data_IF_731038430437
#
_entry.id   IF_731038430437
#
_cell.length_a   1.000
_cell.length_b   1.000
_cell.length_c   1.000
_cell.angle_alpha   90.00
_cell.angle_beta   90.00
_cell.angle_gamma   90.00
#
_symmetry.space_group_name_H-M   'P 1'
#
loop_
_entity.id
_entity.type
_entity.pdbx_description
1 polymer ?
#
# COMPACT_ATOMS: atom_id res chain seq x y z
N UNK A 1 -7.40 1.99 29.24
CA UNK A 1 -7.76 1.17 28.31
C UNK A 1 -7.58 -0.33 28.70
N UNK A 2 -7.93 -1.04 28.00
CA UNK A 2 -8.08 -2.82 27.94
C UNK A 2 -7.22 -2.72 26.68
N UNK A 3 -5.82 -3.50 26.12
CA UNK A 3 -5.71 -4.28 25.42
C UNK A 3 -5.81 -5.42 25.10
N UNK A 4 -6.78 -6.17 24.06
CA UNK A 4 -7.04 -7.57 23.62
C UNK A 4 -5.61 -7.76 22.56
N UNK A 5 -5.56 -8.79 22.51
CA UNK A 5 -4.49 -9.81 21.49
C UNK A 5 -5.07 -11.00 21.01
N UNK A 6 -6.53 -10.53 20.03
CA UNK A 6 -7.14 -12.62 19.56
C UNK A 6 -6.31 -12.57 18.55
N UNK A 7 -6.46 -14.14 18.49
CA UNK A 7 -5.89 -15.40 18.27
C UNK A 7 -6.70 -15.90 16.80
N UNK A 8 -7.80 -15.74 16.56
CA UNK A 8 -8.38 -15.78 15.78
C UNK A 8 -9.31 -15.01 15.30
N UNK A 9 -9.83 -14.82 13.78
CA UNK A 9 -11.00 -14.36 13.57
C UNK A 9 -12.20 -13.93 14.07
N UNK A 10 -12.64 -15.07 14.83
CA UNK A 10 -13.92 -15.24 15.92
C UNK A 10 -13.44 -14.09 16.61
N UNK A 11 -12.62 -14.01 17.21
CA UNK A 11 -12.33 -13.49 18.40
C UNK A 11 -12.27 -11.68 18.13
N UNK A 12 -11.17 -11.80 17.15
CA UNK A 12 -11.12 -10.22 16.59
C UNK A 12 -12.54 -9.65 15.80
N UNK A 13 -13.27 -10.24 15.25
CA UNK A 13 -14.74 -9.72 15.09
C UNK A 13 -15.63 -9.35 16.45
N UNK A 14 -15.28 -10.34 17.26
CA UNK A 14 -15.86 -10.14 18.74
C UNK A 14 -15.46 -8.75 19.40
N UNK A 15 -14.16 -8.43 19.40
CA UNK A 15 -13.27 -6.77 19.62
C UNK A 15 -14.43 -6.10 18.69
N UNK A 16 -13.93 -6.00 17.22
CA UNK A 16 -14.85 -5.16 16.58
C UNK A 16 -16.34 -5.27 17.31
N UNK A 17 -17.00 -6.04 17.05
CA UNK A 17 -18.54 -5.76 17.52
C UNK A 17 -18.67 -5.33 18.95
N UNK A 18 -18.19 -5.65 19.75
CA UNK A 18 -17.94 -4.95 21.06
C UNK A 18 -17.40 -2.98 21.25
N UNK A 19 -17.45 -2.89 20.12
CA UNK A 19 -16.73 -1.10 20.00
C UNK A 19 -14.96 -0.93 19.94
N UNK A 20 -14.67 -2.02 20.21
CA UNK A 20 -12.43 -2.10 20.62
C UNK A 20 -11.99 -1.60 19.46
N UNK A 21 -11.49 -0.21 19.81
CA UNK A 21 -10.52 0.54 18.61
C UNK A 21 -9.28 -0.43 18.15
N UNK A 22 -9.40 -0.82 16.96
CA UNK A 22 -8.02 -1.79 15.53
C UNK A 22 -7.22 -0.52 16.13
N UNK A 23 -5.69 -1.20 16.66
CA UNK A 23 -4.54 -1.15 16.36
C UNK A 23 -3.63 -1.31 15.56
N UNK A 24 -2.52 -0.95 15.12
CA UNK A 24 -1.19 -1.66 13.90
C UNK A 24 0.00 -1.38 15.76
N UNK A 25 0.72 -0.80 14.94
CA UNK A 25 1.66 -0.68 16.01
C UNK A 25 1.89 1.02 16.85
N UNK A 26 0.87 1.68 16.78
CA UNK A 26 0.31 2.55 17.44
C UNK A 26 0.90 3.89 17.35
N UNK A 27 2.03 3.84 15.96
CA UNK A 27 2.95 4.77 15.76
C UNK A 27 2.35 6.13 15.73
N UNK A 28 0.95 6.39 14.80
CA UNK A 28 0.30 7.32 14.53
C UNK A 28 -0.68 8.11 15.87
N UNK A 29 -1.77 6.65 16.12
CA UNK A 29 -2.83 6.83 17.14
C UNK A 29 -2.47 7.39 19.05
N UNK A 30 -0.85 6.93 19.05
CA UNK A 30 -0.54 6.88 20.53
C UNK A 30 -0.15 8.56 20.75
N UNK A 31 0.48 9.19 20.07
CA UNK A 31 0.15 11.05 20.21
C UNK A 31 -0.84 11.49 20.23
N UNK A 32 -2.10 11.27 19.68
CA UNK A 32 -3.57 11.83 19.84
C UNK A 32 -4.22 10.89 20.79
N UNK A 33 -3.89 9.77 21.41
CA UNK A 33 -4.69 9.34 22.42
C UNK A 33 -4.09 10.10 23.48
N UNK A 34 -2.96 10.21 23.96
CA UNK A 34 -2.03 10.88 24.68
C UNK A 34 -2.72 12.51 25.05
N UNK A 35 -3.22 12.98 24.18
CA UNK A 35 -3.62 14.21 24.01
C UNK A 35 -5.72 14.81 24.23
N UNK A 36 -6.22 13.58 23.84
CA UNK A 36 -7.40 13.62 23.51
C UNK A 36 -8.15 12.35 24.81
N UNK A 37 -7.22 12.00 25.06
CA UNK A 37 -7.70 10.54 25.92
C UNK A 37 -7.59 9.09 25.56
N UNK A 38 -7.65 8.10 26.44
CA UNK A 38 -7.41 6.66 25.45
C UNK A 38 -9.14 5.79 25.21
N UNK A 39 -8.72 5.22 24.69
CA UNK A 39 -10.26 4.40 24.26
C UNK A 39 -10.30 3.48 25.52
N UNK A 40 -11.28 3.06 25.93
CA UNK A 40 -12.01 2.10 26.55
C UNK A 40 -11.42 0.36 26.49
N UNK A 41 -11.58 0.25 25.21
CA UNK A 41 -11.02 -1.10 24.57
C UNK A 41 -10.17 -1.02 23.42
N UNK A 42 -9.05 -1.84 23.13
CA UNK A 42 -8.38 -1.49 21.64
C UNK A 42 -7.41 -3.21 21.65
N UNK A 43 -8.12 -3.34 20.31
CA UNK A 43 -7.08 -4.75 19.79
C UNK A 43 -6.38 -4.66 18.86
N UNK A 44 -5.35 -5.32 19.20
CA UNK A 44 -4.27 -5.51 17.83
C UNK A 44 -4.22 -6.95 17.01
N UNK A 45 -4.41 -7.30 15.83
CA UNK A 45 -3.80 -8.25 15.19
C UNK A 45 -2.65 -9.15 15.25
N UNK A 46 -1.64 -8.18 15.92
CA UNK A 46 0.03 -9.03 15.89
C UNK A 46 -0.38 -10.92 16.26
N UNK A 47 -0.85 -10.97 16.61
CA UNK A 47 -1.30 -12.74 17.21
C UNK A 47 -2.26 -13.54 16.23
N UNK A 48 -2.66 -12.65 15.61
CA UNK A 48 -4.15 -13.41 14.67
C UNK A 48 -2.65 -13.81 13.33
N UNK A 49 -2.88 -15.02 13.14
CA UNK A 49 -2.07 -15.85 12.08
C UNK A 49 -2.12 -14.83 10.76
N UNK A 50 -3.82 -15.29 10.18
CA UNK A 50 -4.04 -14.39 8.70
C UNK A 50 -3.80 -13.15 8.79
N UNK A 51 -3.46 -11.84 9.59
CA UNK A 51 -2.92 -10.89 9.71
C UNK A 51 -1.17 -10.87 9.15
N UNK A 52 -0.81 -12.02 9.62
CA UNK A 52 0.78 -12.36 9.82
C UNK A 52 1.49 -13.02 8.89
N UNK A 53 0.77 -12.90 7.64
CA UNK A 53 1.49 -13.63 6.32
C UNK A 53 2.14 -12.79 5.77
N UNK A 54 3.07 -13.61 5.26
CA UNK A 54 4.18 -13.19 4.34
C UNK A 54 4.47 -13.68 3.20
N UNK A 55 4.50 -13.61 2.08
CA UNK A 55 4.70 -14.44 0.98
C UNK A 55 4.80 -13.25 -0.57
N UNK A 56 5.14 -14.19 -1.65
CA UNK A 56 5.45 -13.56 -2.65
C UNK A 56 4.21 -12.76 -3.08
N UNK A 57 3.16 -13.25 -3.22
CA UNK A 57 1.59 -12.91 -3.90
C UNK A 57 1.18 -11.86 -2.44
N UNK A 58 0.99 -12.15 -1.24
CA UNK A 58 0.40 -12.24 -0.08
C UNK A 58 1.07 -11.08 1.30
N UNK A 59 0.75 -9.94 1.37
CA UNK A 59 1.13 -9.38 2.96
C UNK A 59 0.37 -9.60 4.30
N UNK A 60 -0.10 -9.72 5.37
CA UNK A 60 -0.72 -9.10 6.39
C UNK A 60 -0.80 -7.95 7.05
N UNK A 61 -1.99 -7.64 7.23
CA UNK A 61 -1.94 -6.02 8.09
C UNK A 61 -1.36 -6.03 9.12
N UNK A 62 -1.13 -7.02 9.51
CA UNK A 62 -0.43 -6.71 11.06
C UNK A 62 1.03 -6.89 11.04
N UNK A 63 1.56 -7.15 9.64
CA UNK A 63 3.29 -7.55 9.61
C UNK A 63 3.78 -5.94 9.40
N UNK A 64 5.03 -5.95 10.24
CA UNK A 64 6.00 -5.19 10.49
C UNK A 64 6.28 -4.31 8.98
N UNK A 65 6.68 -3.16 9.14
CA UNK A 65 7.12 -2.68 7.57
C UNK A 65 8.72 -3.38 7.07
N UNK A 66 9.62 -3.26 8.61
CA UNK A 66 10.65 -3.50 8.80
C UNK A 66 10.75 -5.13 8.42
N UNK A 67 10.06 -6.15 8.63
CA UNK A 67 9.72 -7.34 8.22
C UNK A 67 9.79 -7.74 6.61
N UNK A 68 9.28 -6.65 6.09
CA UNK A 68 9.20 -6.94 4.51
C UNK A 68 10.14 -6.95 3.80
N UNK A 69 10.67 -8.42 3.08
CA UNK A 69 11.73 -7.96 2.60
C UNK A 69 11.77 -8.35 1.53
N UNK A 70 12.63 -9.27 0.34
CA UNK A 70 12.69 -9.65 -0.65
C UNK A 70 12.01 -10.99 -1.31
N UNK A 71 11.10 -11.25 -0.26
CA UNK A 71 9.92 -12.40 -0.37
C UNK A 71 8.95 -11.59 -1.84
N UNK A 72 8.66 -10.52 -1.09
CA UNK A 72 7.47 -9.63 -1.93
C UNK A 72 7.99 -8.67 -3.28
N UNK A 73 7.46 -8.54 -3.66
CA UNK A 73 7.89 -7.38 -5.07
C UNK A 73 8.81 -6.52 -4.65
N UNK A 74 9.69 -6.16 -5.36
CA UNK A 74 10.45 -5.03 -5.21
C UNK A 74 9.74 -3.86 -5.03
N UNK A 75 8.59 -3.34 -5.34
CA UNK A 75 7.94 -1.95 -5.16
C UNK A 75 7.58 -1.92 -3.79
N UNK A 76 7.29 -2.73 -3.46
CA UNK A 76 5.99 -3.40 -1.69
C UNK A 76 7.54 -3.21 -0.93
N UNK A 77 8.64 -3.50 -1.41
CA UNK A 77 9.70 -3.82 -0.09
C UNK A 77 10.51 -2.32 -0.28
N UNK A 78 10.97 -1.94 -1.09
CA UNK A 78 11.09 -0.44 -1.79
C UNK A 78 10.17 0.68 -0.26
N UNK A 79 9.08 0.41 -0.61
CA UNK A 79 7.99 1.42 -0.75
C UNK A 79 8.07 1.54 1.36
N UNK A 80 8.00 -0.10 1.78
CA UNK A 80 8.37 -0.56 3.28
C UNK A 80 9.37 0.19 3.63
N UNK A 81 10.59 -0.01 2.81
CA UNK A 81 11.98 0.87 3.21
C UNK A 81 12.10 2.02 3.60
N UNK A 82 11.06 2.49 3.01
CA UNK A 82 11.11 4.67 2.56
C UNK A 82 10.04 5.11 3.95
N UNK A 83 9.61 4.52 4.60
CA UNK A 83 8.81 4.77 5.52
C UNK A 83 9.02 5.30 6.93
N UNK A 84 9.60 6.49 7.26
CA UNK A 84 9.48 7.12 8.18
C UNK A 84 11.28 6.76 8.79
N UNK A 85 11.72 6.77 10.25
CA UNK A 85 13.31 5.74 10.55
C UNK A 85 12.77 4.60 10.58
N UNK A 86 14.34 4.22 10.72
CA UNK A 86 13.76 2.49 11.47
C UNK A 86 13.39 2.28 13.05
N UNK A 87 13.30 3.33 13.87
CA UNK A 87 12.38 3.01 14.79
C UNK A 87 10.67 3.15 14.47
N UNK A 88 9.93 3.78 13.33
CA UNK A 88 8.95 3.77 12.83
C UNK A 88 8.31 2.43 12.58
N UNK A 89 9.45 1.75 11.42
CA UNK A 89 9.03 0.64 10.28
C UNK A 89 9.37 -0.49 11.68
N UNK A 90 10.17 -0.46 12.75
CA UNK A 90 10.13 -2.00 13.91
C UNK A 90 8.57 -1.81 14.39
N UNK A 91 7.79 -0.81 14.18
CA UNK A 91 6.52 -0.94 15.02
C UNK A 91 5.26 -0.47 14.19
N UNK A 92 5.74 -0.17 13.06
CA UNK A 92 4.34 0.64 12.23
C UNK A 92 3.90 -1.05 11.12
N UNK A 93 2.78 -1.07 11.32
CA UNK A 93 2.43 -2.07 10.29
C UNK A 93 2.00 -2.03 8.76
N UNK A 94 1.45 -2.79 8.19
CA UNK A 94 1.01 -2.71 7.13
C UNK A 94 -0.37 -1.78 6.62
N UNK A 95 -1.15 -2.60 7.86
CA UNK A 95 -2.60 -2.02 7.95
C UNK A 95 -2.80 -0.53 8.61
N UNK A 96 -1.78 -0.62 9.44
CA UNK A 96 -1.81 1.20 10.02
C UNK A 96 -1.03 1.64 9.12
N UNK A 97 -0.21 1.72 8.16
CA UNK A 97 -0.19 2.38 7.29
C UNK A 97 -0.84 3.02 6.10
N UNK A 98 -1.67 2.13 5.71
CA UNK A 98 -2.97 2.19 4.12
C UNK A 98 -3.66 2.92 4.81
N UNK A 99 -4.50 1.79 6.01
CA UNK A 99 -5.92 2.52 6.46
C UNK A 99 -5.60 3.82 7.20
N UNK A 100 -4.51 3.83 8.49
CA UNK A 100 -4.92 4.56 9.53
C UNK A 100 -4.03 5.78 8.82
N UNK A 101 -2.79 5.84 8.00
CA UNK A 101 -2.22 6.92 7.97
C UNK A 101 -2.55 7.82 7.00
N UNK A 102 -2.77 8.94 7.00
CA UNK A 102 -2.71 10.42 6.28
C UNK A 102 -2.05 10.37 4.54
N UNK A 103 -0.58 9.46 5.21
CA UNK A 103 0.58 9.45 4.17
C UNK A 103 0.18 8.51 3.08
N UNK A 104 -0.10 6.91 3.25
CA UNK A 104 -0.49 6.15 2.83
C UNK A 104 0.66 5.58 2.23
N UNK A 105 1.98 5.62 3.06
CA UNK A 105 2.99 5.21 1.99
C UNK A 105 3.29 4.11 1.09
N UNK A 106 2.66 3.05 1.91
CA UNK A 106 2.40 1.76 0.67
C UNK A 106 1.13 1.59 -0.30
N UNK A 107 0.37 2.81 -0.27
CA UNK A 107 -0.81 2.74 -1.10
C UNK A 107 -0.32 2.90 -2.80
N UNK A 108 0.27 3.52 -3.32
CA UNK A 108 0.73 3.26 -4.15
C UNK A 108 1.42 1.82 -5.02
N UNK A 109 2.00 1.72 -4.16
CA UNK A 109 2.89 0.03 -4.32
C UNK A 109 1.82 -0.96 -4.18
N UNK A 110 0.82 -0.93 -3.39
CA UNK A 110 -0.64 -1.57 -3.48
C UNK A 110 -1.04 -1.28 -4.46
N UNK A 111 -1.74 -0.28 -4.97
CA UNK A 111 -2.38 0.06 -6.67
C UNK A 111 -1.54 -0.12 -7.69
N UNK A 112 -0.12 -0.12 -7.62
CA UNK A 112 0.20 -1.11 -9.11
C UNK A 112 0.31 -2.43 -9.01
N UNK A 113 0.39 -3.32 -7.69
CA UNK A 113 0.14 -4.58 -7.69
C UNK A 113 -1.31 -4.80 -8.38
N UNK A 114 -2.00 -4.29 -8.59
CA UNK A 114 -3.07 -4.78 -8.09
C UNK A 114 -4.34 -5.12 -6.94
N UNK A 115 -3.94 -4.67 -6.10
CA UNK A 115 -3.88 -5.45 -4.72
C UNK A 115 -5.32 -5.98 -4.27
N UNK A 116 -5.65 -6.74 -3.96
CA UNK A 116 -6.70 -6.93 -3.10
C UNK A 116 -6.87 -7.25 -1.69
N UNK A 117 -7.66 -6.72 -1.37
CA UNK A 117 -7.91 -6.32 0.30
C UNK A 117 -8.68 -7.42 0.63
N UNK A 118 -8.02 -8.41 1.91
CA UNK A 118 -9.46 -9.24 2.39
C UNK A 118 -9.37 -8.01 4.04
N UNK A 119 -10.68 -7.86 4.49
CA UNK A 119 -10.97 -6.90 5.25
C UNK A 119 -11.81 -7.64 6.25
N UNK A 120 -11.53 -7.21 7.71
CA UNK A 120 -12.80 -8.07 8.68
C UNK A 120 -13.57 -6.15 9.40
N UNK A 121 -15.20 -7.02 9.25
CA UNK A 121 -15.93 -6.23 9.49
C UNK A 121 -17.03 -6.70 10.21
N UNK A 122 -17.80 -5.93 11.55
CA UNK A 122 -18.40 -6.95 12.11
C UNK A 122 -19.37 -8.22 12.18
N UNK A 123 -19.97 -7.74 10.71
CA UNK A 123 -21.03 -9.03 9.76
C UNK A 123 -19.52 -10.10 9.38
N UNK A 124 -18.21 -9.55 9.01
CA UNK A 124 -17.56 -10.91 8.91
C UNK A 124 -16.24 -10.64 8.29
N UNK A 125 -15.63 -11.48 7.49
CA UNK A 125 -14.41 -11.22 6.84
C UNK A 125 -15.23 -11.02 4.87
N UNK A 126 -14.08 -10.35 4.06
CA UNK A 126 -14.77 -10.05 3.12
C UNK A 126 -13.67 -9.73 2.44
N UNK A 127 -13.85 -9.87 0.48
CA UNK A 127 -12.39 -9.03 -0.33
C UNK A 127 -13.11 -7.67 -0.45
N UNK A 128 -12.49 -6.52 -0.60
CA UNK A 128 -12.52 -5.04 -0.90
C UNK A 128 -11.78 -4.65 -1.88
N UNK A 129 -11.78 -3.88 -2.41
CA UNK A 129 -10.50 -2.97 -3.38
C UNK A 129 -10.22 -1.94 -2.69
N UNK A 130 -8.80 -1.83 -3.19
CA UNK A 130 -8.18 -0.39 -2.17
C UNK A 130 -8.79 1.09 -2.18
N UNK A 131 -9.72 1.25 -3.05
CA UNK A 131 -10.30 2.60 -3.24
C UNK A 131 -11.45 2.39 -1.65
N UNK A 132 -11.97 1.51 -1.69
CA UNK A 132 -13.14 1.25 -0.46
C UNK A 132 -12.70 1.18 0.41
N UNK A 133 -11.38 0.13 0.53
CA UNK A 133 -10.58 0.84 2.00
C UNK A 133 -9.74 1.56 2.24
N UNK A 134 -9.33 2.43 1.39
CA UNK A 134 -9.24 4.04 1.60
C UNK A 134 -10.45 4.76 2.71
N UNK A 135 -11.28 4.94 1.51
CA UNK A 135 -12.62 5.41 1.91
C UNK A 135 -13.52 5.29 3.09
N UNK A 136 -12.85 3.75 3.14
CA UNK A 136 -13.88 3.50 4.71
C UNK A 136 -13.32 2.72 5.84
N UNK A 137 -12.03 2.60 5.36
CA UNK A 137 -11.20 2.45 6.18
C UNK A 137 -11.39 1.16 7.72
N UNK A 138 -11.93 -0.30 7.22
CA UNK A 138 -11.75 -1.25 7.63
C UNK A 138 -10.88 -1.88 8.40
N UNK A 139 -10.47 -3.11 9.04
CA UNK A 139 -9.56 -3.58 9.81
C UNK A 139 -8.79 -4.47 8.78
N UNK A 140 -8.30 -4.14 7.96
CA UNK A 140 -7.11 -4.96 7.20
C UNK A 140 -6.63 -6.21 7.44
N UNK A 141 -7.15 -7.45 7.19
CA UNK A 141 -5.98 -8.55 7.75
C UNK A 141 -5.06 -9.02 6.37
N UNK A 142 -5.20 -8.93 5.18
CA UNK A 142 -4.42 -8.60 4.56
C UNK A 142 -4.22 -8.58 2.89
N UNK A 143 -3.46 -8.36 2.10
CA UNK A 143 -3.42 -7.80 0.75
C UNK A 143 -2.76 -9.37 -0.75
N UNK A 144 -3.74 -9.22 -1.02
CA UNK A 144 -2.87 -10.48 -2.50
C UNK A 144 -2.83 -9.82 -3.42
N UNK A 145 -2.43 -10.54 -4.34
CA UNK A 145 -2.16 -9.73 -5.78
C UNK A 145 -0.86 -11.19 -6.86
N UNK A 146 -1.62 -10.66 -7.82
CA UNK A 146 -0.50 -11.63 -9.25
C UNK A 146 0.44 -11.23 -8.85
N UNK A 147 1.42 -11.63 -8.72
CA UNK A 147 3.15 -10.92 -9.27
C UNK A 147 3.37 -10.70 -10.55
N UNK A 148 4.19 -9.10 -10.24
CA UNK A 148 4.16 -8.77 -11.49
C UNK A 148 5.40 -8.92 -11.85
N UNK A 149 5.20 -8.97 -13.49
CA UNK A 149 7.17 -9.43 -14.08
C UNK A 149 7.82 -8.37 -13.68
N UNK A 150 7.73 -6.89 -13.73
CA UNK A 150 8.79 -6.35 -13.44
C UNK A 150 7.98 -4.74 -12.39
N UNK A 151 8.95 -4.27 -11.27
CA UNK A 151 8.55 -3.20 -10.82
C UNK A 151 9.02 -2.34 -10.23
N UNK A 152 8.59 -1.21 -10.35
CA UNK A 152 9.63 0.16 -9.93
C UNK A 152 9.21 0.76 -9.12
N UNK A 153 10.00 1.70 -7.91
CA UNK A 153 9.27 2.11 -6.95
C UNK A 153 11.20 3.32 -6.57
N UNK A 154 9.93 4.41 -6.38
CA UNK A 154 10.92 5.57 -6.50
C UNK A 154 10.47 6.88 -5.74
N UNK A 155 10.99 7.12 -4.33
CA UNK A 155 10.52 8.15 -3.83
C UNK A 155 11.64 9.19 -4.13
N UNK A 156 11.64 10.77 -4.19
CA UNK A 156 11.96 11.62 -4.33
C UNK A 156 12.36 12.41 -2.68
N UNK A 157 13.40 12.98 -2.44
CA UNK A 157 13.62 13.85 -1.37
C UNK A 157 12.98 15.21 -1.13
N UNK A 158 12.73 14.85 0.42
CA UNK A 158 11.20 15.81 0.92
C UNK A 158 12.36 16.94 1.63
N UNK A 159 12.08 18.01 1.54
CA UNK A 159 12.31 19.69 2.77
C UNK A 159 11.82 18.95 3.85
N UNK A 160 12.68 19.71 4.78
CA UNK A 160 11.96 19.41 6.70
C UNK A 160 11.24 20.53 6.79
N UNK A 161 9.85 20.45 6.87
CA UNK A 161 8.71 20.72 6.84
C UNK A 161 7.98 21.32 6.11
N UNK A 162 8.53 20.67 4.81
CA UNK A 162 7.40 20.85 3.37
C UNK A 162 6.65 19.97 3.44
N UNK A 163 6.06 19.98 2.15
CA UNK A 163 5.23 19.15 1.33
C UNK A 163 5.63 17.57 1.20
N UNK A 164 4.56 16.61 1.92
CA UNK A 164 5.29 15.07 1.69
C UNK A 164 6.16 14.76 0.37
N UNK A 165 7.00 13.98 -0.06
CA UNK A 165 7.82 13.81 -1.32
C UNK A 165 7.12 12.91 -2.01
N UNK A 166 7.58 13.53 -3.28
CA UNK A 166 6.41 12.80 -4.44
C UNK A 166 7.24 11.34 -4.25
N UNK A 167 6.17 10.69 -4.71
CA UNK A 167 6.27 8.79 -4.70
C UNK A 167 6.05 8.39 -5.76
N UNK A 168 6.78 7.93 -6.98
CA UNK A 168 6.11 6.73 -8.01
C UNK A 168 6.20 5.32 -7.65
N UNK A 169 5.53 4.81 -8.14
CA UNK A 169 5.36 3.44 -7.96
C UNK A 169 5.04 2.92 -9.84
N UNK A 170 5.22 2.13 -10.46
CA UNK A 170 5.14 1.20 -11.24
C UNK A 170 5.21 -0.49 -11.60
N UNK A 171 4.38 -1.31 -12.10
CA UNK A 171 4.35 -2.40 -12.25
C UNK A 171 4.15 -2.80 -13.99
N UNK A 172 4.32 -3.67 -14.16
CA UNK A 172 4.23 -5.20 -15.50
C UNK A 172 3.68 -6.03 -14.96
N UNK A 173 2.45 -6.16 -15.66
CA UNK A 173 2.01 -7.17 -15.70
C UNK A 173 1.70 -8.10 -16.56
N UNK A 174 2.03 -9.46 -16.95
CA UNK A 174 1.81 -10.04 -18.28
C UNK A 174 0.27 -10.73 -18.04
N UNK A 175 0.05 -10.79 -19.37
CA UNK A 175 -1.79 -10.65 -19.62
C UNK A 175 -1.36 -11.88 -21.08
N UNK A 176 -2.31 -12.88 -20.64
CA UNK A 176 -2.23 -14.13 -21.95
C UNK A 176 -3.43 -14.06 -22.97
N UNK A 177 -2.43 -13.50 -24.38
CA UNK A 177 -3.31 -13.56 -25.65
C UNK A 177 -3.60 -11.94 -25.81
N UNK A 178 -2.84 -11.05 -24.25
CA UNK A 178 -3.06 -9.53 -24.40
C UNK A 178 -2.07 -9.10 -24.46
N UNK A 179 -1.98 -7.69 -24.87
CA UNK A 179 -0.74 -7.15 -24.12
C UNK A 179 -0.66 -6.54 -22.71
N UNK A 180 0.63 -6.51 -22.47
CA UNK A 180 1.12 -6.76 -20.98
C UNK A 180 0.37 -5.48 -20.33
N UNK A 181 0.20 -5.59 -19.18
CA UNK A 181 -0.36 -3.94 -18.29
C UNK A 181 0.33 -3.81 -17.60
N UNK A 182 0.60 -2.33 -17.96
CA UNK A 182 1.39 -0.80 -17.18
C UNK A 182 0.24 -0.63 -16.34
N UNK A 183 0.49 -0.62 -15.41
CA UNK A 183 0.02 -0.02 -13.98
C UNK A 183 1.24 1.32 -13.25
N UNK A 184 0.43 2.41 -12.83
CA UNK A 184 1.16 3.64 -12.34
C UNK A 184 0.51 4.60 -11.57
N UNK A 185 1.29 4.70 -10.19
CA UNK A 185 0.59 4.81 -9.00
C UNK A 185 1.30 6.38 -8.97
N UNK A 186 0.95 7.31 -8.26
CA UNK A 186 1.49 8.58 -8.40
C UNK A 186 1.11 9.24 -6.69
N UNK A 187 1.98 9.18 -5.48
CA UNK A 187 1.63 9.35 -4.12
C UNK A 187 2.45 11.37 -4.27
N UNK A 188 1.31 12.68 -4.54
CA UNK A 188 1.67 14.11 -4.78
C UNK A 188 0.96 14.69 -3.45
N UNK A 189 1.78 14.68 -2.96
CA UNK A 189 1.28 15.21 -1.28
C UNK A 189 0.84 14.22 -0.56
N UNK A 190 -0.67 14.27 -0.10
CA UNK A 190 -1.49 13.63 0.34
C UNK A 190 -2.31 12.88 -0.75
N UNK A 191 -2.10 13.31 -1.55
CA UNK A 191 -3.32 12.62 -2.51
C UNK A 191 -2.65 11.74 -3.88
N UNK A 192 -3.27 10.09 -4.04
CA UNK A 192 -2.64 9.49 -4.37
C UNK A 192 -3.56 9.47 -6.24
N UNK A 193 -3.18 9.39 -6.69
CA UNK A 193 -3.14 8.90 -8.58
C UNK A 193 -3.15 7.99 -9.08
N UNK A 194 -4.24 6.86 -9.78
CA UNK A 194 -2.97 5.82 -10.21
C UNK A 194 -3.93 5.48 -11.88
N UNK A 195 -3.25 5.52 -12.70
CA UNK A 195 -3.72 4.91 -13.94
C UNK A 195 -2.93 3.29 -14.64
N UNK A 196 -4.17 2.58 -15.41
CA UNK A 196 -3.69 1.39 -16.02
C UNK A 196 -3.49 1.60 -17.89
N UNK A 197 -2.63 1.22 -18.32
CA UNK A 197 -2.68 1.12 -19.63
C UNK A 197 -2.20 -0.74 -20.41
N UNK A 198 -2.54 -0.57 -21.55
CA UNK A 198 -2.01 -1.62 -22.24
C UNK A 198 -0.56 -1.05 -22.79
N UNK A 199 0.18 -2.11 -22.36
CA UNK A 199 1.69 -1.72 -23.11
C UNK A 199 1.63 -1.54 -24.32
N UNK A 200 1.78 -0.50 -24.87
CA UNK A 200 1.83 -0.44 -26.37
C UNK A 200 3.75 -0.36 -26.76
N UNK A 201 4.01 -0.84 -28.24
CA UNK A 201 5.09 -0.93 -29.01
C UNK A 201 5.86 -0.52 -28.63
N UNK A 202 5.72 1.10 -28.73
CA UNK A 202 6.20 2.40 -28.40
C UNK A 202 5.88 3.04 -27.01
N UNK A 203 7.13 3.43 -26.33
CA UNK A 203 7.33 3.73 -25.05
C UNK A 203 6.57 5.27 -25.08
N UNK A 204 6.35 5.93 -26.07
CA UNK A 204 6.39 7.06 -26.14
C UNK A 204 4.26 6.94 -26.28
N UNK A 205 3.73 6.43 -27.17
CA UNK A 205 2.84 5.79 -27.23
C UNK A 205 1.99 5.73 -25.45
N UNK A 206 2.98 4.69 -25.26
CA UNK A 206 2.44 3.80 -23.52
C UNK A 206 2.60 5.02 -22.98
N UNK A 207 3.68 5.72 -23.01
CA UNK A 207 3.22 7.35 -21.91
C UNK A 207 1.75 8.16 -22.30
N UNK A 208 1.77 8.31 -23.59
CA UNK A 208 0.07 9.30 -24.05
C UNK A 208 -0.60 8.65 -23.42
N UNK A 209 -0.89 7.17 -23.61
CA UNK A 209 -2.10 6.81 -22.92
C UNK A 209 -1.89 6.76 -21.51
N UNK A 210 -1.06 6.66 -20.79
CA UNK A 210 -1.09 6.73 -19.42
C UNK A 210 -1.38 8.45 -19.10
N UNK A 211 -1.32 9.52 -19.73
CA UNK A 211 -1.53 10.74 -19.69
C UNK A 211 -3.29 10.57 -20.07
N UNK A 212 -3.70 9.63 -20.84
CA UNK A 212 -5.22 9.71 -20.59
C UNK A 212 -5.76 9.30 -19.97
N UNK A 213 -5.39 8.71 -18.58
CA UNK A 213 -5.80 8.68 -17.22
C UNK A 213 -6.19 9.85 -16.20
N UNK A 214 -6.38 9.31 -15.10
CA UNK A 214 -6.49 10.20 -14.22
C UNK A 214 -4.69 10.72 -14.01
N UNK A 215 -3.89 10.37 -14.70
CA UNK A 215 -2.43 10.57 -14.34
C UNK A 215 -1.79 11.74 -15.33
N UNK A 216 -2.92 12.60 -15.51
CA UNK A 216 -2.70 13.96 -16.84
C UNK A 216 -2.97 14.69 -15.78
N UNK A 217 -3.69 14.29 -14.65
CA UNK A 217 -3.94 16.23 -13.89
C UNK A 217 -2.52 16.37 -13.41
N UNK A 218 -1.48 15.04 -13.16
CA UNK A 218 0.13 15.17 -12.56
C UNK A 218 0.64 16.54 -13.21
N UNK A 219 1.44 17.69 -12.43
CA UNK A 219 1.89 18.50 -12.65
C UNK A 219 3.44 17.89 -13.45
N UNK A 220 4.07 18.72 -13.91
CA UNK A 220 4.98 18.61 -14.69
C UNK A 220 6.28 17.79 -14.24
N UNK A 221 6.04 18.27 -12.81
CA UNK A 221 7.61 17.90 -12.35
C UNK A 221 7.45 16.31 -12.08
N UNK A 222 6.59 15.87 -11.50
CA UNK A 222 5.89 14.28 -11.32
C UNK A 222 5.78 13.64 -12.73
N UNK A 223 5.91 14.25 -14.06
CA UNK A 223 5.94 13.74 -15.41
C UNK A 223 7.31 13.13 -15.02
N UNK A 224 8.11 14.20 -14.67
CA UNK A 224 9.67 13.89 -15.12
C UNK A 224 10.23 12.88 -14.19
N UNK A 225 9.92 12.24 -13.26
CA UNK A 225 10.03 10.92 -12.95
C UNK A 225 9.28 10.01 -13.35
N UNK A 226 7.93 10.08 -13.52
CA UNK A 226 7.43 8.75 -14.39
C UNK A 226 7.97 8.62 -15.16
N UNK A 227 8.24 9.42 -16.24
CA UNK A 227 8.76 9.09 -17.80
C UNK A 227 9.92 7.98 -17.97
N UNK A 228 10.97 8.41 -16.83
CA UNK A 228 12.14 7.98 -17.11
C UNK A 228 11.75 6.23 -16.58
N UNK A 229 11.32 6.30 -15.32
CA UNK A 229 10.61 4.90 -14.59
C UNK A 229 10.02 3.88 -15.36
N UNK A 230 9.20 4.81 -15.99
CA UNK A 230 8.16 3.45 -17.07
C UNK A 230 8.74 3.05 -18.18
N UNK A 231 9.69 4.24 -18.81
CA UNK A 231 10.56 3.58 -20.34
C UNK A 231 11.66 2.91 -19.98
N UNK A 232 12.57 3.05 -18.46
CA UNK A 232 13.34 1.65 -17.98
C UNK A 232 13.19 0.46 -17.61
N UNK A 233 11.08 0.61 -17.20
CA UNK A 233 10.49 -0.55 -17.03
C UNK A 233 10.13 -0.96 -18.39
N UNK A 234 9.97 -0.59 -19.37
CA UNK A 234 9.83 -1.29 -20.86
C UNK A 234 11.00 -1.69 -21.63
N UNK A 235 11.80 -1.27 -21.43
CA UNK A 235 13.55 -1.60 -21.78
C UNK A 235 13.46 -3.21 -21.09
N UNK A 236 13.47 -2.95 -19.81
CA UNK A 236 13.88 -4.00 -18.87
C UNK A 236 13.48 -5.29 -19.64
N UNK A 237 11.55 -5.34 -20.07
CA UNK A 237 11.35 -6.66 -21.02
C UNK A 237 11.39 -7.12 -22.06
N UNK A 238 12.39 -6.41 -22.58
CA UNK A 238 12.80 -6.92 -24.15
C UNK A 238 13.84 -7.35 -23.95
N UNK A 239 14.78 -7.69 -22.50
CA UNK A 239 15.86 -8.26 -22.75
C UNK A 239 16.07 -9.76 -22.12
N UNK A 240 14.88 -10.41 -21.66
CA UNK A 240 14.67 -12.29 -21.42
C UNK A 240 13.88 -12.25 -22.92
#
# INVERSE_FOLDING_TARGET
MLLRLPTSVTEARECLAEGAVPIGGATLVWATWQRDGFPEAAFSLRELPEANVLGPDTVGGAVLLHRIDATVPDVLRLAAGTVGTGAVRRTATVGGNIVGSTLRCLLPAALVLDARATVLEPDGVREADLAEVVAKRPVLLSLRWDPPTASAYRKLSGEVGGAPPLVVASALHARIGAPDRLRVAVRDGYDVLSGTTPCEPDAGATLDALRATALGDLPAAAWDVVRPQVVGLLESRGTD
#
